data_IF_203907779366
#
_entry.id   IF_203907779366
#
_cell.length_a   1.000
_cell.length_b   1.000
_cell.length_c   1.000
_cell.angle_alpha   90.00
_cell.angle_beta   90.00
_cell.angle_gamma   90.00
#
_symmetry.space_group_name_H-M   'P 1'
#
loop_
_entity.id
_entity.type
_entity.pdbx_description
1 polymer ?
#
# COMPACT_ATOMS: atom_id res chain seq x y z
N UNK A 1 18.46 -31.63 -26.00
CA UNK A 1 19.28 -31.22 -25.42
C UNK A 1 19.04 -32.31 -23.71
N UNK A 2 20.12 -33.17 -23.35
CA UNK A 2 20.11 -33.63 -22.28
C UNK A 2 21.19 -33.09 -21.24
N UNK A 3 20.87 -32.73 -20.48
CA UNK A 3 21.62 -32.36 -18.88
C UNK A 3 22.69 -33.19 -18.91
N UNK A 4 24.01 -33.05 -19.30
CA UNK A 4 25.34 -33.75 -18.76
C UNK A 4 25.34 -32.97 -16.96
N UNK A 5 25.31 -34.61 -16.52
CA UNK A 5 25.32 -34.85 -14.87
C UNK A 5 23.63 -34.79 -14.21
N UNK A 6 23.22 -35.79 -14.29
CA UNK A 6 22.24 -36.79 -13.36
C UNK A 6 22.29 -36.88 -12.30
N UNK A 7 22.29 -35.74 -11.67
CA UNK A 7 22.27 -35.49 -10.12
C UNK A 7 21.00 -35.98 -9.51
N UNK A 8 21.13 -37.18 -9.39
CA UNK A 8 19.78 -37.88 -8.38
C UNK A 8 19.04 -36.75 -7.54
N UNK A 9 17.81 -36.71 -7.80
CA UNK A 9 16.97 -36.28 -7.11
C UNK A 9 16.36 -37.17 -5.75
N UNK A 10 17.32 -36.26 -4.77
CA UNK A 10 17.24 -36.89 -3.69
C UNK A 10 15.97 -36.60 -2.80
N UNK A 11 15.41 -35.62 -2.93
CA UNK A 11 13.89 -34.46 -2.48
C UNK A 11 12.80 -35.69 -2.01
N UNK A 12 12.62 -35.95 -0.85
CA UNK A 12 10.80 -36.84 -0.87
C UNK A 12 9.82 -36.19 -1.11
N UNK A 13 8.87 -36.74 -1.57
CA UNK A 13 7.50 -36.25 -1.68
C UNK A 13 7.02 -35.40 -0.99
N UNK A 14 6.11 -34.38 -0.76
CA UNK A 14 5.44 -33.70 0.39
C UNK A 14 4.18 -34.94 0.28
N UNK A 15 3.83 -35.49 1.41
CA UNK A 15 2.37 -36.11 1.44
C UNK A 15 1.42 -35.70 2.04
N UNK A 16 0.21 -35.78 2.09
CA UNK A 16 -1.13 -35.61 2.43
C UNK A 16 -0.47 -35.60 3.97
N UNK A 17 -0.13 -36.41 4.82
CA UNK A 17 0.61 -36.37 6.23
C UNK A 17 1.69 -35.53 6.39
N UNK A 18 2.40 -35.51 6.00
CA UNK A 18 3.49 -34.34 6.06
C UNK A 18 3.03 -33.09 6.22
N UNK A 19 1.68 -32.88 5.01
CA UNK A 19 1.64 -31.52 4.68
C UNK A 19 0.49 -30.76 6.37
N UNK A 20 0.03 -31.76 6.95
CA UNK A 20 -1.22 -31.77 8.17
C UNK A 20 -0.34 -31.44 9.09
N UNK A 21 0.78 -32.33 9.48
CA UNK A 21 1.80 -32.26 10.62
C UNK A 21 2.26 -30.47 10.25
N UNK A 22 2.82 -30.21 8.92
CA UNK A 22 3.53 -28.86 8.89
C UNK A 22 2.40 -27.67 8.85
N UNK A 23 1.00 -28.19 8.66
CA UNK A 23 0.01 -27.06 8.76
C UNK A 23 -0.17 -27.09 10.03
N UNK A 24 -0.45 -27.95 11.51
CA UNK A 24 -0.71 -27.98 12.95
C UNK A 24 0.62 -26.86 13.44
N UNK A 25 1.69 -26.95 13.04
CA UNK A 25 2.99 -26.51 13.67
C UNK A 25 2.91 -25.35 13.26
N UNK A 26 2.44 -24.46 11.97
CA UNK A 26 2.60 -23.34 11.43
C UNK A 26 2.05 -22.12 12.87
N UNK A 27 1.50 -22.24 13.44
CA UNK A 27 1.01 -21.36 14.43
C UNK A 27 2.38 -21.00 15.81
N UNK A 28 3.34 -21.85 16.24
CA UNK A 28 4.63 -22.23 16.89
C UNK A 28 5.47 -21.31 16.39
N UNK A 29 5.37 -20.99 14.97
CA UNK A 29 6.72 -21.40 14.28
C UNK A 29 6.38 -19.52 13.43
N UNK A 30 5.00 -19.40 13.25
CA UNK A 30 4.90 -17.69 12.51
C UNK A 30 4.38 -16.79 13.81
N UNK A 31 4.77 -15.31 13.59
CA UNK A 31 5.37 -14.36 14.22
C UNK A 31 3.69 -13.85 14.28
N UNK A 32 2.19 -14.14 13.52
CA UNK A 32 0.81 -13.83 14.14
C UNK A 32 0.12 -14.58 13.29
N UNK A 33 -1.35 -14.48 13.38
CA UNK A 33 -2.31 -14.97 13.02
C UNK A 33 -2.25 -14.74 11.69
N UNK A 34 -1.93 -13.67 10.79
CA UNK A 34 -2.33 -13.33 9.67
C UNK A 34 -0.89 -14.60 9.07
N UNK A 35 0.63 -14.84 9.42
CA UNK A 35 1.33 -15.19 8.89
C UNK A 35 1.18 -16.37 9.05
N UNK A 36 0.48 -17.02 10.05
CA UNK A 36 -0.16 -18.55 10.19
C UNK A 36 -1.15 -19.21 9.20
N UNK A 37 -2.46 -18.39 8.95
CA UNK A 37 -3.59 -17.92 8.21
C UNK A 37 -3.02 -18.31 6.46
N UNK A 38 -2.12 -17.17 6.39
CA UNK A 38 -1.40 -16.77 5.31
C UNK A 38 -0.34 -18.01 4.83
N UNK A 39 0.59 -18.88 5.24
CA UNK A 39 1.68 -20.21 5.22
C UNK A 39 0.78 -21.43 4.68
N UNK A 40 -0.54 -21.09 5.43
CA UNK A 40 -1.79 -22.28 5.74
C UNK A 40 -2.48 -22.09 4.07
N UNK A 41 -2.88 -21.07 3.89
CA UNK A 41 -3.24 -21.51 2.41
C UNK A 41 -2.21 -21.50 1.33
N UNK A 42 -0.80 -20.75 1.80
CA UNK A 42 -0.70 -20.80 0.47
C UNK A 42 0.15 -22.09 0.41
N UNK A 43 0.53 -23.17 1.69
CA UNK A 43 0.71 -24.35 1.27
C UNK A 43 0.33 -25.43 0.73
N UNK A 44 -1.27 -25.69 1.37
CA UNK A 44 -2.36 -25.91 0.59
C UNK A 44 -2.56 -25.97 -0.57
N UNK A 45 -2.49 -24.44 -1.12
CA UNK A 45 -3.26 -24.19 -2.52
C UNK A 45 -1.76 -24.79 -3.50
N UNK A 46 -0.64 -24.63 -2.95
CA UNK A 46 0.88 -25.36 -3.94
C UNK A 46 0.51 -26.82 -4.26
N UNK A 47 0.26 -27.20 -3.24
CA UNK A 47 0.58 -28.91 -2.89
C UNK A 47 -1.47 -29.51 -3.73
N UNK A 48 -2.37 -28.73 -3.52
CA UNK A 48 -3.31 -29.77 -4.25
C UNK A 48 -3.57 -29.00 -5.63
N UNK A 49 -2.67 -27.22 -6.14
CA UNK A 49 -2.47 -26.73 -7.23
C UNK A 49 -1.70 -27.53 -7.75
N UNK A 50 -0.85 -28.26 -7.30
CA UNK A 50 0.12 -28.55 -7.89
C UNK A 50 1.20 -27.63 -8.38
N UNK A 51 1.10 -26.53 -7.92
CA UNK A 51 1.83 -25.31 -8.11
C UNK A 51 3.09 -25.08 -8.11
N UNK A 52 3.73 -24.44 -8.96
CA UNK A 52 5.65 -24.28 -7.69
C UNK A 52 5.22 -23.09 -7.31
N UNK A 53 6.55 -22.91 -6.41
CA UNK A 53 6.36 -21.85 -5.13
C UNK A 53 6.19 -20.73 -6.39
N UNK A 54 7.40 -20.85 -7.40
CA UNK A 54 7.48 -19.16 -8.18
C UNK A 54 6.22 -18.72 -8.76
N UNK A 55 5.08 -19.68 -8.56
CA UNK A 55 3.86 -18.93 -9.31
C UNK A 55 2.89 -18.34 -8.68
N UNK A 56 3.37 -18.34 -6.83
CA UNK A 56 2.60 -18.26 -6.13
C UNK A 56 3.16 -17.15 -4.91
N UNK A 57 4.77 -16.88 -5.24
CA UNK A 57 5.56 -16.09 -4.45
C UNK A 57 6.31 -14.97 -5.20
N UNK A 58 6.23 -13.80 -4.93
CA UNK A 58 6.58 -12.65 -5.52
C UNK A 58 8.37 -12.39 -5.65
N UNK A 59 8.37 -12.38 -6.83
CA UNK A 59 10.40 -12.44 -7.22
C UNK A 59 10.85 -11.30 -7.67
N UNK A 60 9.71 -10.36 -8.59
CA UNK A 60 11.18 -9.42 -9.08
C UNK A 60 9.89 -8.11 -9.66
N UNK A 61 10.56 -7.12 -9.83
CA UNK A 61 9.63 -6.00 -10.01
C UNK A 61 8.81 -6.01 -11.93
N UNK A 62 9.80 -6.89 -12.45
CA UNK A 62 9.05 -7.54 -13.78
C UNK A 62 8.19 -8.61 -13.74
N UNK A 63 7.87 -9.02 -12.99
CA UNK A 63 7.51 -10.66 -12.54
C UNK A 63 5.59 -10.27 -12.41
N UNK A 64 5.61 -9.05 -12.70
CA UNK A 64 3.92 -8.64 -11.99
C UNK A 64 2.69 -9.28 -13.43
N UNK A 65 3.05 -10.22 -14.67
CA UNK A 65 2.26 -10.77 -15.32
C UNK A 65 2.46 -12.30 -14.71
N UNK A 66 3.25 -13.06 -13.94
CA UNK A 66 3.56 -14.01 -13.44
C UNK A 66 3.45 -14.67 -12.69
N UNK A 67 2.76 -13.85 -11.28
CA UNK A 67 2.72 -13.86 -9.81
C UNK A 67 1.45 -14.16 -9.95
N UNK A 68 0.79 -14.69 -8.68
CA UNK A 68 -0.82 -14.95 -9.33
C UNK A 68 -1.19 -13.97 -7.99
N UNK A 69 -2.36 -13.29 -8.57
CA UNK A 69 -3.22 -11.85 -7.65
C UNK A 69 -4.12 -12.22 -7.25
N UNK A 70 -4.90 -11.63 -6.46
CA UNK A 70 -6.39 -11.61 -5.48
C UNK A 70 -7.60 -11.63 -6.74
N UNK A 71 -7.29 -11.41 -7.98
CA UNK A 71 -8.13 -10.91 -8.73
C UNK A 71 -8.10 -12.25 -9.47
N UNK A 72 -6.89 -13.28 -9.65
CA UNK A 72 -7.10 -14.53 -10.36
C UNK A 72 -8.01 -15.51 -9.16
N UNK A 73 -8.33 -15.00 -8.19
CA UNK A 73 -8.67 -16.20 -7.52
C UNK A 73 -10.36 -15.94 -7.06
N UNK A 74 -11.06 -16.69 -7.72
CA UNK A 74 -12.87 -16.79 -7.56
C UNK A 74 -13.53 -18.02 -7.14
N UNK A 75 -14.07 -17.88 -5.85
CA UNK A 75 -15.43 -18.59 -5.73
C UNK A 75 -16.19 -19.09 -6.15
N UNK A 76 -17.18 -19.59 -6.32
CA UNK A 76 -18.28 -20.13 -6.59
C UNK A 76 -19.47 -19.99 -6.08
N UNK A 77 -20.87 -19.47 -6.05
CA UNK A 77 -21.66 -18.80 -5.11
C UNK A 77 -21.75 -19.43 -4.26
N UNK A 78 -21.75 -21.41 -4.02
CA UNK A 78 -22.03 -21.65 -2.98
C UNK A 78 -20.60 -22.09 -1.79
N UNK A 79 -19.61 -21.55 -2.19
CA UNK A 79 -18.66 -21.18 -2.32
C UNK A 79 -17.61 -22.63 -1.45
N UNK A 80 -18.15 -23.83 -2.55
CA UNK A 80 -17.52 -25.24 -2.33
C UNK A 80 -16.87 -25.30 -3.63
N UNK A 81 -16.27 -24.57 -4.11
CA UNK A 81 -15.09 -24.24 -5.48
C UNK A 81 -14.47 -23.16 -5.07
N UNK A 82 -12.95 -22.94 -5.48
CA UNK A 82 -12.15 -22.06 -5.90
C UNK A 82 -11.45 -22.40 -7.28
N UNK A 83 -11.54 -20.94 -7.90
CA UNK A 83 -10.84 -21.12 -9.47
C UNK A 83 -9.81 -20.05 -9.20
N UNK A 84 -8.78 -20.84 -9.46
CA UNK A 84 -7.26 -19.93 -9.28
C UNK A 84 -6.69 -19.87 -11.12
N UNK A 85 -7.33 -18.80 -11.72
CA UNK A 85 -6.45 -18.82 -12.64
C UNK A 85 -4.73 -18.16 -13.01
N UNK A 86 -4.21 -19.05 -13.85
CA UNK A 86 -2.50 -18.65 -13.99
C UNK A 86 -2.30 -18.36 -14.84
N UNK A 87 -2.17 -16.53 -14.64
CA UNK A 87 -1.60 -16.08 -16.54
C UNK A 87 -0.54 -16.88 -17.54
N UNK A 88 0.49 -17.24 -16.60
CA UNK A 88 1.36 -18.01 -17.39
C UNK A 88 2.26 -18.90 -16.45
N UNK A 89 2.63 -20.25 -16.70
CA UNK A 89 3.02 -20.93 -15.94
C UNK A 89 4.72 -21.22 -17.13
N UNK A 90 5.87 -21.54 -16.34
CA UNK A 90 7.07 -22.00 -17.09
C UNK A 90 7.35 -22.77 -18.08
N UNK A 91 5.90 -23.65 -18.07
CA UNK A 91 5.92 -24.84 -19.19
C UNK A 91 4.65 -24.44 -20.17
N UNK A 92 4.30 -23.42 -20.20
CA UNK A 92 3.51 -22.05 -21.32
C UNK A 92 4.26 -21.31 -21.91
N UNK A 93 4.58 -21.80 -22.84
CA UNK A 93 5.48 -21.56 -23.87
C UNK A 93 4.85 -20.65 -25.28
N UNK A 94 3.01 -20.30 -24.87
CA UNK A 94 2.34 -19.72 -25.75
C UNK A 94 1.73 -18.66 -25.24
N UNK A 95 1.45 -18.75 -23.84
CA UNK A 95 1.36 -17.58 -22.89
C UNK A 95 -0.44 -17.64 -22.71
N UNK A 96 -0.80 -19.06 -22.95
CA UNK A 96 -2.28 -18.94 -22.51
C UNK A 96 -2.63 -19.78 -21.38
N UNK A 97 -3.47 -18.45 -20.38
CA UNK A 97 -3.81 -18.36 -19.14
C UNK A 97 -4.43 -19.92 -18.78
N UNK A 98 -4.28 -20.88 -17.85
CA UNK A 98 -5.03 -21.87 -17.09
C UNK A 98 -6.04 -21.61 -15.89
N UNK A 99 -6.82 -21.84 -15.81
CA UNK A 99 -7.77 -21.99 -14.36
C UNK A 99 -7.95 -23.29 -13.70
N UNK A 100 -7.02 -23.44 -12.90
CA UNK A 100 -7.55 -24.93 -11.70
C UNK A 100 -8.61 -24.52 -11.16
N UNK A 101 -9.44 -25.56 -10.79
CA UNK A 101 -10.51 -25.60 -10.24
C UNK A 101 -10.28 -26.43 -8.84
N UNK A 102 -10.34 -25.64 -7.54
CA UNK A 102 -10.16 -26.54 -6.33
C UNK A 102 -11.17 -26.89 -5.59
N UNK A 103 -11.52 -27.88 -5.54
CA UNK A 103 -13.00 -28.31 -4.70
C UNK A 103 -13.02 -28.49 -3.18
N UNK A 104 -14.02 -28.11 -2.46
CA UNK A 104 -13.82 -28.28 -0.94
C UNK A 104 -13.79 -29.24 -0.66
N UNK A 105 -13.14 -29.95 0.47
CA UNK A 105 -13.30 -31.49 1.07
C UNK A 105 -14.09 -31.78 1.85
N UNK A 106 -15.25 -31.92 1.77
CA UNK A 106 -16.21 -31.93 3.08
C UNK A 106 -15.51 -33.06 4.19
N UNK A 107 -14.88 -33.74 3.88
CA UNK A 107 -14.65 -34.49 5.04
C UNK A 107 -13.70 -34.87 5.50
N UNK A 108 -12.69 -33.39 5.88
CA UNK A 108 -11.49 -33.43 6.35
C UNK A 108 -11.59 -31.70 6.38
N UNK A 109 -12.02 -30.95 7.42
CA UNK A 109 -12.22 -29.33 7.72
C UNK A 109 -10.82 -29.22 8.37
N UNK A 110 -9.89 -29.45 8.44
CA UNK A 110 -8.33 -29.17 9.07
C UNK A 110 -7.77 -29.40 7.69
N UNK A 111 -7.86 -29.91 6.49
CA UNK A 111 -7.39 -29.93 5.83
C UNK A 111 -8.12 -29.82 4.16
N UNK A 112 -8.61 -28.18 3.99
CA UNK A 112 -9.66 -27.86 2.60
C UNK A 112 -8.96 -26.42 2.54
N UNK A 113 -8.67 -26.61 1.36
CA UNK A 113 -8.00 -25.95 0.70
C UNK A 113 -8.71 -24.16 0.31
N UNK A 114 -10.05 -25.07 0.12
CA UNK A 114 -11.23 -23.71 -0.08
C UNK A 114 -11.46 -22.68 1.44
N UNK A 115 -11.35 -23.50 1.90
CA UNK A 115 -11.89 -23.03 3.46
C UNK A 115 -10.38 -21.84 3.58
N UNK A 116 -9.40 -22.86 3.78
CA UNK A 116 -8.12 -21.80 4.09
C UNK A 116 -7.53 -20.58 3.36
N UNK A 117 -8.25 -20.95 2.21
CA UNK A 117 -7.90 -19.74 1.21
C UNK A 117 -9.13 -18.23 1.49
N UNK A 118 -10.63 -18.79 1.63
CA UNK A 118 -10.98 -17.99 2.39
C UNK A 118 -10.96 -17.29 3.99
N UNK A 119 -9.95 -18.31 4.76
CA UNK A 119 -10.36 -17.58 6.06
C UNK A 119 -8.72 -16.79 5.72
N UNK A 120 -7.61 -16.74 4.95
CA UNK A 120 -6.77 -16.08 4.54
C UNK A 120 -7.22 -14.72 3.83
N UNK A 121 -8.32 -14.83 3.14
CA UNK A 121 -8.86 -13.90 2.32
C UNK A 121 -9.60 -12.91 3.23
N UNK A 122 -10.43 -13.27 3.96
CA UNK A 122 -11.37 -12.60 5.12
C UNK A 122 -9.95 -11.71 6.06
N UNK A 123 -9.17 -12.85 6.52
CA UNK A 123 -7.97 -11.94 7.43
C UNK A 123 -7.31 -10.95 6.71
N UNK A 124 -7.04 -10.84 5.35
CA UNK A 124 -6.39 -9.69 4.64
C UNK A 124 -6.39 -8.61 4.55
N UNK A 125 -6.01 -8.01 4.63
CA UNK A 125 -6.54 -6.36 4.58
C UNK A 125 -6.43 -6.27 3.16
N UNK A 126 -8.11 -5.69 2.95
CA UNK A 126 -8.24 -5.40 1.52
C UNK A 126 -6.83 -4.77 1.04
N UNK A 127 -6.04 -4.74 0.61
CA UNK A 127 -4.79 -4.39 -0.17
C UNK A 127 -4.42 -4.86 -1.17
N UNK A 128 -5.45 -4.57 -2.54
CA UNK A 128 -4.60 -4.30 -3.79
C UNK A 128 -3.64 -3.40 -3.92
N UNK A 129 -2.16 -3.27 -3.43
CA UNK A 129 -1.73 -2.52 -3.45
C UNK A 129 -0.93 -2.16 -1.93
N UNK A 130 -0.09 -1.54 -1.63
CA UNK A 130 0.58 -0.69 -0.98
C UNK A 130 -0.37 0.36 -0.45
N UNK A 131 -1.47 1.05 -0.23
CA UNK A 131 -2.14 2.41 -0.47
C UNK A 131 -1.00 3.55 -0.32
N UNK A 132 -0.57 4.05 -1.23
CA UNK A 132 0.91 5.39 -1.25
C UNK A 132 0.03 6.56 -1.05
N UNK A 133 0.36 6.95 0.29
CA UNK A 133 0.17 8.06 0.66
C UNK A 133 1.03 8.66 0.96
N UNK A 134 1.04 10.52 -0.23
CA UNK A 134 2.31 11.33 0.09
C UNK A 134 2.03 12.91 1.36
N UNK A 135 2.98 12.77 1.69
CA UNK A 135 3.40 13.95 2.91
C UNK A 135 4.09 14.44 2.32
N UNK A 136 3.33 16.07 1.45
CA UNK A 136 4.04 17.06 0.90
C UNK A 136 4.14 18.82 1.91
N UNK A 137 4.95 18.73 2.25
CA UNK A 137 4.97 19.84 2.96
C UNK A 137 6.43 20.80 2.94
N UNK A 138 6.26 21.68 4.29
CA UNK A 138 7.35 22.59 4.55
C UNK A 138 8.51 21.68 5.76
N UNK A 139 9.46 22.40 5.89
CA UNK A 139 10.48 22.18 6.94
C UNK A 139 9.94 21.54 8.31
N UNK A 140 8.67 21.45 8.21
CA UNK A 140 8.18 20.41 9.12
C UNK A 140 7.86 19.13 8.73
N UNK A 141 7.47 18.73 7.84
CA UNK A 141 7.22 17.68 7.00
C UNK A 141 8.54 16.92 6.34
N UNK A 142 9.60 17.88 6.31
CA UNK A 142 11.25 17.20 5.97
C UNK A 142 11.72 16.91 7.41
N UNK A 143 11.35 17.53 8.31
CA UNK A 143 11.98 17.38 9.61
C UNK A 143 11.32 16.20 10.12
N UNK A 144 10.21 15.78 9.86
CA UNK A 144 9.13 14.32 10.64
C UNK A 144 9.42 13.49 9.49
N UNK A 145 10.01 13.82 8.48
CA UNK A 145 10.57 12.05 7.58
C UNK A 145 11.95 12.30 8.13
N UNK A 146 12.50 12.66 8.57
CA UNK A 146 13.98 12.64 8.97
C UNK A 146 14.31 11.70 10.00
N UNK A 147 13.06 12.35 11.35
CA UNK A 147 12.82 11.65 12.13
C UNK A 147 12.27 10.23 12.73
N UNK A 148 11.20 10.08 11.42
CA UNK A 148 10.34 8.81 11.11
C UNK A 148 12.00 7.43 10.40
N UNK A 149 12.92 8.05 10.04
CA UNK A 149 13.83 6.78 9.49
C UNK A 149 14.51 6.40 11.06
N UNK A 150 14.75 7.23 12.20
CA UNK A 150 15.19 6.92 13.15
C UNK A 150 14.31 6.10 14.47
N UNK A 151 13.24 5.85 14.27
CA UNK A 151 12.19 5.54 15.04
C UNK A 151 11.83 3.90 14.19
N UNK A 152 11.59 3.53 15.58
CA UNK A 152 11.36 1.79 16.10
C UNK A 152 9.95 1.57 14.78
N UNK A 153 8.86 2.60 14.34
CA UNK A 153 7.84 2.58 13.51
C UNK A 153 8.99 2.61 11.93
N UNK A 154 10.02 3.11 11.97
CA UNK A 154 10.52 3.25 10.67
C UNK A 154 9.82 4.63 9.73
N UNK A 155 10.12 4.62 8.41
CA UNK A 155 9.55 5.62 7.49
C UNK A 155 8.02 5.75 7.30
N UNK A 156 7.35 4.33 7.42
CA UNK A 156 5.81 4.77 6.96
C UNK A 156 5.11 4.62 8.63
N UNK A 157 5.98 5.16 9.89
CA UNK A 157 5.14 4.85 11.04
C UNK A 157 4.31 3.61 11.30
N UNK A 158 4.83 2.55 10.93
CA UNK A 158 4.36 1.26 11.39
C UNK A 158 2.97 1.27 10.87
N UNK A 159 2.27 2.46 9.14
CA UNK A 159 1.37 1.81 8.90
C UNK A 159 1.98 1.15 7.81
N UNK A 160 2.64 0.30 7.52
CA UNK A 160 2.73 -0.59 6.50
C UNK A 160 2.15 -1.83 6.98
N UNK A 161 1.88 -1.95 8.35
CA UNK A 161 1.27 -3.50 8.57
C UNK A 161 -0.34 -3.45 8.55
N UNK A 162 -1.04 -1.94 8.36
CA UNK A 162 -2.11 -1.58 7.28
C UNK A 162 -1.91 -1.97 6.03
N UNK A 163 -1.08 -1.56 5.32
CA UNK A 163 -1.08 -1.64 3.85
C UNK A 163 -0.77 -0.48 3.41
N UNK A 164 -0.36 0.47 4.44
CA UNK A 164 -0.14 1.78 3.98
C UNK A 164 1.39 1.91 3.28
N UNK A 165 1.84 3.06 2.60
CA UNK A 165 3.02 3.58 2.46
C UNK A 165 2.79 4.84 2.36
N UNK A 166 4.25 5.19 3.29
CA UNK A 166 4.57 6.79 2.86
C UNK A 166 5.35 7.22 2.19
N UNK A 167 4.90 8.36 1.20
CA UNK A 167 6.48 8.81 0.85
C UNK A 167 6.52 10.58 1.41
N UNK A 168 7.26 10.63 1.22
CA UNK A 168 7.76 11.83 2.33
C UNK A 168 8.47 13.35 1.04
N UNK A 169 7.54 14.49 1.06
CA UNK A 169 8.14 15.59 0.03
C UNK A 169 8.03 17.01 0.75
N UNK A 170 9.19 16.97 1.86
CA UNK A 170 9.72 18.02 2.83
C UNK A 170 10.32 19.11 2.08
N UNK A 171 10.08 20.08 2.03
CA UNK A 171 11.05 21.23 1.07
C UNK A 171 11.28 22.42 2.54
N UNK A 172 12.26 22.54 2.75
CA UNK A 172 12.68 24.02 3.49
C UNK A 172 12.41 25.23 2.97
N UNK A 173 11.47 26.17 3.47
CA UNK A 173 10.72 27.61 2.84
C UNK A 173 9.75 27.20 1.92
N UNK A 174 9.32 25.97 1.75
CA UNK A 174 7.83 25.81 0.31
C UNK A 174 7.14 26.87 1.12
N UNK A 175 6.36 27.45 -0.09
CA UNK A 175 5.44 28.22 -0.52
C UNK A 175 4.09 27.30 -0.96
N UNK A 176 3.08 28.37 -0.84
CA UNK A 176 1.95 27.20 -1.84
C UNK A 176 2.29 27.48 -3.43
N UNK A 177 3.45 28.00 -3.98
CA UNK A 177 3.30 28.34 -5.08
C UNK A 177 4.29 27.09 -5.90
N UNK A 178 4.85 26.33 -4.68
CA UNK A 178 5.90 24.96 -4.86
C UNK A 178 5.07 23.84 -4.93
N UNK A 179 3.51 23.75 -4.43
CA UNK A 179 3.43 22.83 -4.53
C UNK A 179 2.52 22.19 -5.82
N UNK A 180 2.54 22.83 -6.73
CA UNK A 180 2.02 22.11 -8.16
C UNK A 180 3.28 21.56 -9.01
N UNK A 181 4.47 22.71 -8.87
CA UNK A 181 5.45 21.83 -9.49
C UNK A 181 6.33 20.33 -9.08
N UNK A 182 6.15 20.15 -7.47
CA UNK A 182 6.78 19.11 -6.48
C UNK A 182 5.20 18.17 -7.28
N UNK A 183 4.26 17.95 -7.17
CA UNK A 183 3.58 17.04 -7.42
C UNK A 183 3.67 16.50 -8.87
N UNK A 184 3.84 17.63 -9.47
CA UNK A 184 4.40 17.04 -11.03
C UNK A 184 5.25 17.06 -11.38
N UNK A 185 6.58 16.57 -10.33
CA UNK A 185 7.61 15.85 -10.60
C UNK A 185 7.64 14.34 -9.89
N UNK A 186 6.89 14.45 -8.40
CA UNK A 186 6.10 13.35 -8.38
C UNK A 186 5.35 12.58 -8.84
N UNK A 187 4.45 13.02 -9.70
CA UNK A 187 3.56 12.01 -10.63
C UNK A 187 4.34 11.46 -11.78
N UNK A 188 5.82 12.29 -11.93
CA UNK A 188 6.10 11.65 -13.38
C UNK A 188 7.59 10.50 -12.67
N UNK A 189 7.93 10.99 -11.58
CA UNK A 189 8.85 9.88 -11.10
C UNK A 189 8.89 8.68 -10.48
N UNK A 190 6.92 8.91 -9.78
CA UNK A 190 6.62 7.67 -8.76
C UNK A 190 5.53 7.22 -9.40
N UNK A 191 4.69 7.55 -10.42
CA UNK A 191 3.22 7.63 -10.70
C UNK A 191 2.10 8.32 -9.87
N UNK A 192 1.10 7.93 -9.84
CA UNK A 192 -0.40 8.23 -9.03
C UNK A 192 -0.03 7.76 -7.82
N UNK A 193 -0.51 9.01 -7.01
CA UNK A 193 -0.55 8.41 -5.14
C UNK A 193 -2.17 7.95 -5.10
N UNK A 194 -2.18 7.08 -3.81
CA UNK A 194 -4.01 6.97 -3.62
C UNK A 194 -4.31 8.51 -2.88
N UNK A 195 -3.64 8.65 -1.94
CA UNK A 195 -3.79 10.19 -0.81
C UNK A 195 -2.86 10.81 -1.33
N UNK A 196 -3.00 11.98 -1.04
CA UNK A 196 -1.97 13.40 -0.32
C UNK A 196 -2.18 14.03 0.44
N UNK A 197 -1.34 14.16 1.52
CA UNK A 197 -1.82 14.96 2.70
C UNK A 197 -0.77 16.55 2.68
N UNK A 198 -1.15 17.62 2.40
CA UNK A 198 -0.67 19.03 2.07
C UNK A 198 -0.71 19.42 3.64
N UNK A 199 0.60 19.83 3.92
CA UNK A 199 1.21 21.19 4.89
C UNK A 199 2.34 21.83 4.60
N UNK A 200 1.21 23.39 3.98
CA UNK A 200 2.14 24.09 3.41
C UNK A 200 0.97 25.55 3.88
N UNK A 201 1.40 27.08 3.15
CA UNK A 201 0.61 27.98 3.83
C UNK A 201 1.41 28.90 4.87
N UNK A 202 1.85 28.26 6.12
CA UNK A 202 2.31 28.85 7.31
C UNK A 202 3.45 29.79 6.88
N UNK A 203 4.41 29.53 5.66
CA UNK A 203 5.43 30.51 5.27
C UNK A 203 5.04 31.74 4.64
N UNK A 204 3.65 31.93 3.59
CA UNK A 204 3.33 32.69 3.13
C UNK A 204 2.26 34.01 4.04
N UNK A 205 1.58 33.30 5.04
CA UNK A 205 1.33 34.39 6.00
C UNK A 205 1.91 35.79 6.55
N UNK A 206 1.19 36.39 6.31
CA UNK A 206 1.93 38.40 6.08
C UNK A 206 3.04 38.46 5.27
N UNK A 207 3.02 37.34 4.40
CA UNK A 207 3.59 37.82 2.91
C UNK A 207 2.40 38.66 1.73
N UNK A 208 1.31 37.83 1.77
CA UNK A 208 -0.58 38.47 1.04
C UNK A 208 -1.20 38.67 1.71
N UNK A 209 -1.94 39.50 1.58
CA UNK A 209 -3.36 39.47 2.67
C UNK A 209 -4.05 37.75 2.20
N UNK A 210 -4.84 38.31 3.93
CA UNK A 210 -5.16 36.97 3.96
C UNK A 210 -6.29 36.07 2.71
N UNK A 211 -6.72 36.89 2.33
CA UNK A 211 -8.13 36.73 1.31
C UNK A 211 -7.17 35.91 -0.26
N UNK A 212 -5.94 36.80 -0.32
CA UNK A 212 -5.31 36.35 -1.22
C UNK A 212 -4.96 34.92 -1.06
N UNK A 213 -4.17 34.55 0.00
CA UNK A 213 -3.96 33.21 0.51
C UNK A 213 -4.87 32.14 0.62
N UNK A 214 -5.85 33.15 0.97
CA UNK A 214 -6.39 31.81 0.94
C UNK A 214 -6.95 31.24 -0.17
N UNK A 215 -7.40 31.92 -1.62
CA UNK A 215 -7.67 32.27 -2.71
C UNK A 215 -6.79 31.26 -3.30
N UNK A 216 -5.45 31.43 -3.11
CA UNK A 216 -3.84 30.74 -3.77
C UNK A 216 -4.02 29.56 -3.08
N UNK A 217 -4.20 28.88 -2.11
CA UNK A 217 -4.57 27.73 -1.50
C UNK A 217 -5.76 26.68 -1.82
N UNK A 218 -6.66 27.03 -2.38
CA UNK A 218 -7.68 26.90 -2.45
C UNK A 218 -7.49 26.71 -4.56
N UNK A 219 -7.06 27.63 -5.24
CA UNK A 219 -7.06 27.14 -6.37
C UNK A 219 -5.44 26.38 -6.66
N UNK A 220 -4.68 26.45 -5.85
CA UNK A 220 -3.58 25.20 -5.41
C UNK A 220 -4.36 23.84 -5.53
N UNK A 221 -4.97 23.53 -4.67
CA UNK A 221 -5.85 22.25 -4.27
C UNK A 221 -6.68 21.92 -5.67
N UNK A 222 -7.13 22.55 -6.10
CA UNK A 222 -8.20 22.51 -7.20
C UNK A 222 -7.50 21.74 -8.25
N UNK A 223 -6.15 22.22 -8.47
CA UNK A 223 -4.67 22.25 -9.61
C UNK A 223 -4.55 20.40 -9.45
N UNK A 224 -4.15 20.33 -7.65
CA UNK A 224 -3.72 18.91 -7.38
C UNK A 224 -4.65 17.92 -7.11
N UNK A 225 -6.11 18.26 -7.55
CA UNK A 225 -7.33 17.14 -7.70
C UNK A 225 -7.18 16.90 -9.12
N UNK A 226 -7.22 17.50 -9.55
CA UNK A 226 -6.95 17.35 -11.31
C UNK A 226 -5.80 16.41 -11.37
N UNK A 227 -4.74 16.83 -10.52
CA UNK A 227 -3.55 15.78 -10.88
C UNK A 227 -3.48 14.45 -10.72
N UNK A 228 -4.01 14.10 -9.34
CA UNK A 228 -3.94 13.07 -9.01
C UNK A 228 -5.19 11.81 -9.25
N UNK A 229 -6.10 12.77 -10.24
CA UNK A 229 -7.26 11.78 -10.87
C UNK A 229 -7.58 10.61 -10.25
N UNK A 230 -8.62 11.19 -8.91
CA UNK A 230 -9.47 10.62 -7.91
C UNK A 230 -8.61 9.81 -6.57
N UNK A 231 -7.38 10.42 -6.41
CA UNK A 231 -6.71 10.49 -5.03
C UNK A 231 -7.40 11.23 -4.71
N UNK A 232 -7.41 10.57 -2.92
CA UNK A 232 -8.14 11.19 -1.42
C UNK A 232 -6.64 13.09 -1.45
N UNK A 233 -7.65 13.85 -1.32
CA UNK A 233 -6.64 15.21 -0.67
C UNK A 233 -7.07 15.26 0.47
N UNK A 234 -6.19 15.59 1.26
CA UNK A 234 -6.21 16.26 2.36
C UNK A 234 -5.24 17.68 2.81
N UNK A 235 -5.84 18.48 3.29
CA UNK A 235 -5.09 20.16 3.48
C UNK A 235 -4.94 19.83 5.55
N UNK A 236 -3.78 19.66 5.85
CA UNK A 236 -3.48 19.84 7.09
C UNK A 236 -3.81 21.17 7.43
N UNK A 237 -4.42 21.58 8.62
CA UNK A 237 -4.11 22.99 9.20
C UNK A 237 -2.68 23.68 9.58
N UNK A 238 -3.35 25.17 8.87
CA UNK A 238 -2.00 25.45 9.36
C UNK A 238 -1.52 25.83 11.27
N UNK A 239 -0.31 25.32 11.42
CA UNK A 239 -0.01 24.98 12.81
C UNK A 239 0.39 26.91 13.66
N UNK A 240 0.30 27.16 14.44
CA UNK A 240 0.59 28.21 15.16
C UNK A 240 2.26 28.21 15.10
N UNK A 241 2.77 29.52 15.76
CA UNK A 241 4.57 29.42 15.39
C UNK A 241 4.35 31.14 16.53
N UNK A 242 5.32 30.79 17.16
CA UNK A 242 6.01 31.49 18.23
C UNK A 242 6.44 32.59 17.82
N UNK A 243 6.97 32.47 16.25
CA UNK A 243 7.44 34.33 15.63
C UNK A 243 7.09 33.77 14.29
N UNK A 244 6.70 35.03 13.59
CA UNK A 244 6.18 34.62 11.87
C UNK A 244 7.11 35.92 11.25
N UNK A 245 7.46 35.63 10.11
CA UNK A 245 8.40 35.65 9.49
C UNK A 245 8.40 37.49 8.93
N UNK A 246 7.08 37.91 8.42
CA UNK A 246 7.00 39.24 8.15
C UNK A 246 6.18 39.94 9.06
N UNK A 247 5.64 39.88 10.62
CA UNK A 247 5.54 40.54 11.68
C UNK A 247 6.29 40.26 12.91
N UNK A 248 6.15 41.12 13.70
CA UNK A 248 6.05 41.16 15.03
C UNK A 248 4.95 41.08 15.95
N UNK A 249 4.02 41.40 15.33
CA UNK A 249 2.76 41.07 15.79
C UNK A 249 1.79 39.87 15.70
N UNK A 250 2.28 38.99 16.74
CA UNK A 250 1.81 37.39 16.80
C UNK A 250 0.14 37.25 16.82
N UNK A 251 0.26 38.39 17.80
CA UNK A 251 -1.68 38.18 17.75
C UNK A 251 -2.81 38.20 16.67
N UNK A 252 -1.91 39.36 15.70
CA UNK A 252 -2.59 39.57 14.35
C UNK A 252 -2.28 38.26 13.22
N UNK A 253 -1.63 37.71 13.60
CA UNK A 253 -1.11 36.65 12.35
C UNK A 253 -1.74 35.20 13.17
N UNK A 254 -1.47 35.53 14.33
CA UNK A 254 -2.58 33.65 14.49
C UNK A 254 -3.82 34.01 14.08
N UNK A 255 -4.72 35.42 14.19
CA UNK A 255 -5.92 35.30 13.80
C UNK A 255 -6.08 35.61 12.49
N UNK A 256 -5.30 35.98 11.54
CA UNK A 256 -4.98 35.73 9.74
C UNK A 256 -5.05 33.84 10.20
N UNK A 257 -4.02 32.97 10.36
CA UNK A 257 -4.16 31.90 10.44
C UNK A 257 -5.29 31.17 11.01
N UNK A 258 -6.13 31.51 12.31
CA UNK A 258 -7.25 31.01 12.47
C UNK A 258 -8.59 31.52 10.94
N UNK A 259 -8.27 32.41 10.43
CA UNK A 259 -9.02 33.07 9.66
C UNK A 259 -8.93 31.96 8.13
N UNK A 260 -7.67 31.94 7.74
CA UNK A 260 -7.41 30.74 7.07
C UNK A 260 -7.94 29.37 6.68
N UNK A 261 -7.49 28.89 8.34
CA UNK A 261 -7.99 27.37 8.58
C UNK A 261 -9.09 27.36 8.82
N UNK A 262 -9.97 27.90 9.02
CA UNK A 262 -11.29 28.25 9.24
C UNK A 262 -12.23 28.36 7.46
N UNK A 263 -11.74 29.60 6.78
CA UNK A 263 -11.76 29.69 5.37
C UNK A 263 -11.84 27.84 4.27
N UNK A 264 -10.40 27.22 5.12
CA UNK A 264 -10.45 25.90 4.01
C UNK A 264 -11.49 24.55 4.69
N UNK A 265 -11.70 24.79 5.88
CA UNK A 265 -12.72 23.68 6.39
C UNK A 265 -14.23 24.15 6.05
N UNK A 266 -14.24 25.19 5.89
CA UNK A 266 -15.68 25.60 4.53
C UNK A 266 -15.64 25.17 3.58
N UNK A 267 -14.78 24.61 3.02
CA UNK A 267 -14.59 24.14 1.24
C UNK A 267 -15.08 23.04 1.45
N UNK A 268 -14.36 21.66 1.73
CA UNK A 268 -14.17 20.36 1.96
C UNK A 268 -15.04 19.66 2.99
N UNK A 269 -16.19 20.19 2.99
CA UNK A 269 -17.31 19.08 3.25
C UNK A 269 -17.71 18.21 2.15
#
# INVERSE_FOLDING_TARGET
MQRLGKRVDSRKPITVDVLKRIILILHHVCKSNYETTLFRAAFALAFFGFMRIGEITYVNKNADNHVLKISDIKFNDIDSEVFVTIMSSKTDQIGCSTTLILSSNVNDNELCVVKMLKDYLQLRPDSQGNFVVWIIGSSLVAKASSHSQIRPLGNDLGLHKLGYKLMWAGMSGMSVYNVVPIVENLIHCCGLPDAVLLHCGGNDIGLVNCGKLLFDIKFMLDIVVRMVNGGKIMFSSILPRLKWRYSKDVKAMDATRKRINRGLNLTFK
#
